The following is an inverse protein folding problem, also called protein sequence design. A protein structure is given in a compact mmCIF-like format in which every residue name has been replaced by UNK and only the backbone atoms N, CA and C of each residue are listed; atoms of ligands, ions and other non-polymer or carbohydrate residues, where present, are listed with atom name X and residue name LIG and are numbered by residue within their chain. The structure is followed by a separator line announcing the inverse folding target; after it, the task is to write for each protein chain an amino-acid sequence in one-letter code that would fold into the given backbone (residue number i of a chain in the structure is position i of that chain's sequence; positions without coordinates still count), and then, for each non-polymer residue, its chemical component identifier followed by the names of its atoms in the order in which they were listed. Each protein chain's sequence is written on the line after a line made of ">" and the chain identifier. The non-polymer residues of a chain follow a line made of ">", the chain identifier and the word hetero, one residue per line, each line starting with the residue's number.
data_IF_654784397302
#
_entry.id   IF_654784397302
#
_cell.length_a   1.000
_cell.length_b   1.000
_cell.length_c   1.000
_cell.angle_alpha   90.00
_cell.angle_beta   90.00
_cell.angle_gamma   90.00
#
_symmetry.space_group_name_H-M   'P 1'
#
loop_
_entity.id
_entity.type
_entity.pdbx_description
1 polymer ?
#
# COMPACT_ATOMS: atom_id res chain seq x y z
N UNK A 1 4.42 21.53 -17.35
CA UNK A 1 4.34 21.40 -15.58
C UNK A 1 4.82 20.03 -15.87
N UNK A 2 6.25 20.13 -14.84
CA UNK A 2 6.87 18.76 -14.91
C UNK A 2 6.23 17.69 -13.81
N UNK A 3 6.08 16.50 -14.27
CA UNK A 3 5.38 15.92 -13.12
C UNK A 3 6.70 15.07 -12.11
N UNK A 4 7.64 15.18 -11.69
CA UNK A 4 8.50 14.72 -11.17
C UNK A 4 8.71 14.63 -9.46
N UNK A 5 8.29 15.42 -8.99
CA UNK A 5 7.78 15.00 -7.63
C UNK A 5 6.69 14.08 -7.48
N UNK A 6 5.39 13.87 -8.34
CA UNK A 6 4.45 13.04 -8.69
C UNK A 6 5.74 11.46 -8.39
N UNK A 7 6.18 11.42 -9.60
CA UNK A 7 6.63 10.53 -9.70
C UNK A 7 7.80 9.71 -8.99
N UNK A 8 8.30 10.72 -7.95
CA UNK A 8 9.18 10.47 -7.00
C UNK A 8 7.98 9.78 -6.00
N UNK A 9 7.26 10.92 -4.78
CA UNK A 9 5.99 10.01 -4.26
C UNK A 9 5.62 8.80 -4.26
N UNK A 10 5.28 8.61 -6.38
CA UNK A 10 4.28 7.14 -6.14
C UNK A 10 5.92 5.74 -6.07
N UNK A 11 6.99 6.54 -6.36
CA UNK A 11 8.03 5.18 -6.44
C UNK A 11 8.11 5.29 -4.82
N UNK A 12 8.54 6.06 -4.11
CA UNK A 12 8.68 5.91 -2.91
C UNK A 12 7.66 5.49 -1.94
N UNK A 13 6.42 5.26 -2.61
CA UNK A 13 4.56 4.39 -1.98
C UNK A 13 5.44 2.98 -2.25
N UNK A 14 5.45 3.00 -3.33
CA UNK A 14 5.44 1.43 -4.29
C UNK A 14 6.65 0.87 -3.65
N UNK A 15 8.21 1.23 -3.43
CA UNK A 15 9.02 0.68 -2.71
C UNK A 15 8.73 0.40 -1.17
N UNK A 16 7.86 1.55 -0.27
CA UNK A 16 7.55 0.68 0.82
C UNK A 16 6.64 0.24 1.36
N UNK A 17 5.29 -0.05 0.37
CA UNK A 17 4.54 -1.08 -0.13
C UNK A 17 5.03 -2.65 0.05
N UNK A 18 5.85 -2.44 -0.71
CA UNK A 18 6.48 -3.61 -0.97
C UNK A 18 7.43 -4.24 0.61
N UNK A 19 8.13 -2.82 1.16
CA UNK A 19 9.32 -3.57 1.66
C UNK A 19 8.27 -3.59 3.36
N UNK A 20 7.10 -3.37 3.46
CA UNK A 20 6.23 -3.19 4.49
C UNK A 20 5.14 -4.51 4.58
N UNK A 21 5.28 -5.08 3.11
CA UNK A 21 4.34 -5.81 2.71
C UNK A 21 5.36 -7.51 3.09
N UNK A 22 6.19 -7.04 3.02
CA UNK A 22 7.54 -8.53 3.33
C UNK A 22 7.96 -8.36 4.63
N UNK A 23 7.90 -7.00 5.06
CA UNK A 23 8.36 -7.01 6.94
C UNK A 23 7.00 -7.95 7.41
N UNK A 24 5.51 -7.51 6.95
CA UNK A 24 4.49 -8.14 7.43
C UNK A 24 4.41 -9.98 7.55
N UNK A 25 5.20 -10.09 6.12
CA UNK A 25 5.37 -11.52 5.92
C UNK A 25 6.42 -12.17 6.86
N UNK A 26 7.60 -11.75 7.23
CA UNK A 26 8.71 -12.60 7.28
C UNK A 26 8.78 -11.95 8.76
N UNK A 27 8.56 -10.37 9.42
CA UNK A 27 8.44 -10.46 10.64
C UNK A 27 7.28 -11.01 11.60
N UNK A 28 5.80 -10.31 11.43
CA UNK A 28 4.95 -11.00 11.75
C UNK A 28 4.47 -12.57 11.49
N UNK A 29 4.32 -12.81 9.95
CA UNK A 29 4.06 -14.00 10.35
C UNK A 29 4.73 -15.06 11.03
N UNK A 30 6.38 -14.93 10.89
CA UNK A 30 7.21 -16.06 11.66
C UNK A 30 6.90 -15.39 13.54
N UNK A 31 6.43 -14.70 13.78
CA UNK A 31 6.49 -14.31 15.49
C UNK A 31 4.73 -14.66 15.73
N UNK A 32 4.20 -14.78 14.90
CA UNK A 32 2.83 -15.60 14.99
C UNK A 32 3.09 -17.15 15.42
N UNK A 33 3.71 -17.72 14.30
CA UNK A 33 4.02 -19.10 14.38
C UNK A 33 4.75 -19.67 15.42
N UNK A 34 5.41 -19.12 15.81
CA UNK A 34 6.41 -19.12 16.89
C UNK A 34 5.27 -19.34 18.22
N UNK A 35 5.10 -17.84 18.32
CA UNK A 35 4.00 -18.01 19.26
C UNK A 35 2.90 -19.04 19.51
N UNK A 36 2.44 -20.09 18.48
CA UNK A 36 1.35 -20.87 18.34
C UNK A 36 2.60 -22.18 18.78
N UNK A 37 4.12 -22.36 18.32
CA UNK A 37 4.21 -23.56 18.98
C UNK A 37 4.75 -23.89 20.72
N UNK A 38 4.60 -22.58 20.93
CA UNK A 38 4.95 -22.53 22.54
C UNK A 38 3.60 -22.57 23.46
N UNK A 39 2.39 -22.86 22.71
CA UNK A 39 0.99 -23.75 23.40
C UNK A 39 1.78 -24.94 24.13
N UNK A 40 2.66 -25.95 23.93
CA UNK A 40 3.13 -27.03 24.60
C UNK A 40 2.87 -26.82 25.70
N UNK A 41 2.23 -26.14 26.72
CA UNK A 41 1.63 -26.69 28.04
C UNK A 41 0.19 -26.96 28.04
N UNK A 42 -0.96 -26.32 27.42
CA UNK A 42 -2.00 -26.58 27.54
C UNK A 42 -2.58 -28.15 27.20
N UNK A 43 -3.75 -28.15 27.47
CA UNK A 43 -4.27 -29.64 27.32
C UNK A 43 -4.74 -29.88 25.79
N UNK A 44 -4.88 -30.86 25.40
CA UNK A 44 -4.79 -31.53 24.34
C UNK A 44 -5.49 -30.48 23.61
N UNK A 45 -7.16 -30.54 23.36
CA UNK A 45 -8.45 -29.63 23.00
C UNK A 45 -8.02 -28.32 23.25
N UNK A 46 -7.29 -27.69 23.95
CA UNK A 46 -7.23 -26.38 23.59
C UNK A 46 -5.94 -25.85 22.99
N UNK A 47 -4.57 -26.99 23.23
CA UNK A 47 -3.81 -27.21 21.80
C UNK A 47 -3.81 -26.98 20.64
N UNK A 48 -5.04 -27.71 20.58
CA UNK A 48 -5.20 -28.00 18.73
C UNK A 48 -6.15 -26.52 18.56
N UNK A 49 -6.96 -26.06 19.38
CA UNK A 49 -8.29 -24.63 19.20
C UNK A 49 -7.23 -23.71 18.90
N UNK A 50 -5.63 -23.40 19.86
CA UNK A 50 -4.96 -22.51 19.90
C UNK A 50 -4.27 -22.60 18.51
N UNK A 51 -3.60 -23.91 17.91
CA UNK A 51 -2.99 -24.00 16.82
C UNK A 51 -3.57 -23.72 15.23
N UNK A 52 -4.96 -23.92 15.32
CA UNK A 52 -5.99 -23.25 14.13
C UNK A 52 -6.20 -21.94 14.42
N UNK A 53 -6.31 -21.12 15.36
CA UNK A 53 -6.39 -19.65 15.16
C UNK A 53 -5.18 -18.98 14.47
N UNK A 54 -4.24 -19.91 15.82
CA UNK A 54 -2.68 -19.15 14.91
C UNK A 54 -2.25 -19.12 13.60
N UNK A 55 -2.85 -20.57 13.05
CA UNK A 55 -2.91 -20.84 11.69
C UNK A 55 -3.27 -20.22 10.43
N UNK A 56 -4.76 -19.79 11.41
CA UNK A 56 -6.14 -19.01 10.45
C UNK A 56 -4.98 -17.40 10.32
N UNK A 57 -4.60 -16.75 11.37
CA UNK A 57 -3.97 -15.33 11.35
C UNK A 57 -2.41 -15.35 10.08
N UNK A 58 -2.09 -16.38 10.58
CA UNK A 58 -0.64 -16.30 9.80
C UNK A 58 -1.27 -16.19 8.32
N UNK A 59 -1.77 -17.47 8.20
CA UNK A 59 -2.77 -17.51 6.37
C UNK A 59 -3.12 -15.65 6.36
N UNK A 60 -3.85 -15.08 7.02
CA UNK A 60 -4.29 -13.73 6.89
C UNK A 60 -3.24 -12.76 7.17
N UNK A 61 -2.17 -13.37 7.74
CA UNK A 61 -1.29 -11.96 7.59
C UNK A 61 -0.53 -12.10 6.37
N UNK A 62 0.17 -13.15 5.78
CA UNK A 62 0.73 -13.43 4.76
C UNK A 62 0.19 -13.19 3.25
N UNK A 63 -1.54 -13.40 3.43
CA UNK A 63 -2.22 -12.86 1.98
C UNK A 63 -1.96 -11.26 2.08
N UNK A 64 -2.12 -11.11 3.65
CA UNK A 64 -2.30 -9.52 3.38
C UNK A 64 -0.82 -8.85 2.78
N UNK A 65 -0.21 -9.12 3.15
CA UNK A 65 1.78 -8.78 2.75
C UNK A 65 1.41 -9.41 1.64
N UNK A 66 1.13 -10.28 1.23
CA UNK A 66 1.47 -9.76 -0.60
C UNK A 66 0.17 -9.02 -0.88
N UNK A 67 -0.51 -8.81 -0.71
CA UNK A 67 -1.69 -7.87 -1.34
C UNK A 67 -0.71 -6.63 -1.35
N UNK A 68 -0.57 -6.25 -0.09
CA UNK A 68 0.70 -4.60 -0.09
C UNK A 68 1.76 -5.01 -0.88
N UNK A 69 2.00 -5.86 -1.81
CA UNK A 69 3.77 -6.28 -2.33
C UNK A 69 2.66 -5.59 -3.58
N UNK A 70 1.32 -6.39 -4.28
CA UNK A 70 1.15 -6.22 -5.57
C UNK A 70 0.99 -4.98 -5.95
N UNK A 71 -0.05 -3.95 -5.05
CA UNK A 71 -0.41 -2.63 -4.33
C UNK A 71 0.94 -2.10 -4.82
N UNK A 72 2.21 -2.35 -4.25
CA UNK A 72 2.98 -1.17 -4.22
C UNK A 72 3.71 -1.62 -5.94
N UNK A 73 3.70 -2.77 -6.52
CA UNK A 73 4.03 -3.05 -7.91
C UNK A 73 3.12 -2.19 -8.82
N UNK A 74 1.96 -2.10 -8.41
CA UNK A 74 0.51 -1.58 -9.39
C UNK A 74 1.26 0.06 -9.15
N UNK A 75 1.84 0.98 -8.01
CA UNK A 75 2.13 2.12 -7.87
C UNK A 75 3.34 2.11 -9.12
N UNK A 76 4.59 1.31 -8.96
CA UNK A 76 5.75 1.58 -9.30
C UNK A 76 5.26 1.46 -11.11
N UNK A 77 4.40 0.90 -11.63
CA UNK A 77 3.96 1.05 -12.27
C UNK A 77 3.27 1.94 -13.05
N UNK A 78 2.74 2.74 -12.43
CA UNK A 78 1.32 4.04 -12.65
C UNK A 78 2.49 4.98 -12.89
N UNK A 79 3.82 4.97 -11.54
CA UNK A 79 4.77 5.41 -11.88
C UNK A 79 5.48 6.33 -13.18
N UNK A 80 5.74 4.67 -13.56
CA UNK A 80 6.85 4.87 -14.91
C UNK A 80 5.79 5.37 -16.13
N UNK A 81 4.67 4.53 -16.06
CA UNK A 81 3.68 4.37 -17.87
C UNK A 81 2.51 5.46 -17.83
N UNK A 82 1.97 5.96 -16.54
CA UNK A 82 0.75 6.98 -16.40
C UNK A 82 1.18 8.35 -16.07
N UNK A 83 2.04 8.64 -15.09
CA UNK A 83 2.52 10.16 -14.86
C UNK A 83 3.29 10.44 -15.84
N UNK A 84 2.77 10.79 -17.14
CA UNK A 84 3.51 11.74 -18.00
C UNK A 84 3.41 12.81 -18.18
N UNK A 85 4.66 14.15 -18.36
CA UNK A 85 4.27 15.15 -18.38
C UNK A 85 3.19 15.61 -19.48
N UNK A 86 2.46 17.04 -19.02
CA UNK A 86 1.91 17.52 -20.03
C UNK A 86 0.12 17.03 -20.17
N UNK A 87 0.06 15.51 -19.63
CA UNK A 87 -1.15 14.90 -19.86
C UNK A 87 -2.36 15.16 -18.36
N UNK A 88 -3.27 15.48 -18.84
CA UNK A 88 -4.35 15.36 -17.75
C UNK A 88 -4.67 13.92 -17.58
N UNK A 89 -4.40 13.63 -16.15
CA UNK A 89 -4.67 11.99 -15.55
C UNK A 89 -5.81 12.20 -14.66
N UNK A 90 -7.22 11.99 -14.97
CA UNK A 90 -8.22 11.88 -13.84
C UNK A 90 -8.51 10.69 -13.55
N UNK A 91 -8.13 9.27 -14.38
CA UNK A 91 -8.25 8.21 -13.50
C UNK A 91 -6.93 8.21 -12.16
N UNK A 92 -5.94 8.31 -12.10
CA UNK A 92 -5.31 8.38 -11.33
C UNK A 92 -4.66 8.85 -9.89
N UNK A 93 -5.41 10.46 -9.94
CA UNK A 93 -5.29 10.73 -8.82
C UNK A 93 -6.56 10.21 -7.89
N UNK A 94 -7.40 9.64 -8.62
CA UNK A 94 -8.64 8.85 -7.37
C UNK A 94 -8.41 7.79 -7.39
N UNK A 95 -7.23 6.88 -8.05
CA UNK A 95 -6.84 5.80 -7.40
C UNK A 95 -5.70 6.07 -6.29
N UNK A 96 -4.91 7.28 -6.23
CA UNK A 96 -3.99 7.42 -5.31
C UNK A 96 -4.72 7.81 -3.65
N UNK A 97 -6.21 8.42 -3.98
CA UNK A 97 -6.69 9.37 -2.87
C UNK A 97 -7.35 7.74 -2.56
N UNK A 98 -8.26 6.65 -3.26
CA UNK A 98 -8.53 5.43 -2.39
C UNK A 98 -7.51 4.76 -2.27
N UNK A 99 -6.87 4.77 -2.61
CA UNK A 99 -5.61 3.82 -1.49
C UNK A 99 -5.00 4.40 -0.57
N UNK A 100 -4.83 5.56 -0.67
CA UNK A 100 -4.79 6.87 0.72
C UNK A 100 -5.64 6.30 1.63
N UNK A 101 -6.84 6.05 1.40
CA UNK A 101 -8.08 5.91 2.71
C UNK A 101 -7.91 4.76 3.27
N UNK A 102 -7.50 3.50 1.93
CA UNK A 102 -7.19 2.22 2.18
C UNK A 102 -6.61 2.24 3.33
N UNK A 103 -5.21 2.86 2.90
CA UNK A 103 -4.23 2.55 3.88
C UNK A 103 -4.40 3.26 5.24
N UNK A 104 -5.17 4.27 5.52
CA UNK A 104 -5.35 4.82 6.82
C UNK A 104 -6.40 3.71 7.24
N UNK A 105 -7.13 3.25 6.84
CA UNK A 105 -7.86 1.60 7.85
C UNK A 105 -6.96 0.85 8.66
N UNK A 106 -5.74 0.47 7.08
CA UNK A 106 -4.49 -0.38 7.72
C UNK A 106 -3.71 0.26 8.79
N UNK A 107 -3.79 1.41 9.07
CA UNK A 107 -2.81 2.32 9.69
C UNK A 107 -1.57 2.26 9.14
N UNK A 108 -1.30 2.46 8.21
CA UNK A 108 -0.36 2.70 7.16
C UNK A 108 0.19 3.99 6.47
N UNK A 109 0.74 4.70 8.09
CA UNK A 109 0.68 6.34 8.12
C UNK A 109 1.54 6.39 7.05
N UNK A 110 2.53 5.98 6.62
CA UNK A 110 3.86 6.39 5.47
C UNK A 110 2.94 5.97 4.23
N UNK A 111 2.12 5.06 3.57
CA UNK A 111 1.89 4.90 2.35
C UNK A 111 0.57 6.06 2.22
N UNK A 112 -0.16 6.18 3.31
CA UNK A 112 -1.26 7.38 3.63
C UNK A 112 -0.32 8.79 3.12
N UNK A 113 0.12 8.87 3.85
CA UNK A 113 1.16 10.93 4.13
C UNK A 113 1.83 10.90 2.47
N UNK A 114 1.97 9.69 1.68
CA UNK A 114 2.52 9.41 0.64
C UNK A 114 1.37 9.49 -0.93
N UNK A 115 0.81 8.82 -0.64
CA UNK A 115 -0.37 8.78 -1.25
C UNK A 115 -1.21 9.94 -1.27
N UNK A 116 -1.70 10.52 -0.53
CA UNK A 116 -2.58 11.81 -0.13
C UNK A 116 -2.06 12.69 -0.71
N UNK A 117 -0.71 13.00 -0.36
CA UNK A 117 0.20 14.10 -0.90
C UNK A 117 0.50 13.89 -2.45
N UNK A 118 0.58 12.62 -3.12
CA UNK A 118 0.72 12.28 -4.74
C UNK A 118 -0.59 13.01 -5.45
N UNK A 119 -1.70 12.24 -4.83
CA UNK A 119 -2.75 12.62 -5.35
C UNK A 119 -3.74 14.21 -5.46
N UNK A 120 -3.44 14.60 -4.06
CA UNK A 120 -3.67 16.41 -3.88
C UNK A 120 -2.75 16.94 -4.91
N UNK A 121 -1.47 16.92 -5.26
CA UNK A 121 -0.78 17.61 -6.04
C UNK A 121 -0.57 17.31 -7.71
N UNK A 122 -1.67 15.99 -7.64
CA UNK A 122 -1.79 15.78 -9.44
C UNK A 122 -3.24 16.29 -9.45
N UNK A 123 -4.39 16.58 -8.62
CA UNK A 123 -5.17 17.29 -8.65
C UNK A 123 -5.34 18.79 -8.60
N UNK A 124 -3.91 19.36 -8.14
CA UNK A 124 -3.80 20.76 -8.59
C UNK A 124 -3.03 21.19 -9.55
N UNK A 125 -2.43 20.25 -10.25
CA UNK A 125 -1.70 20.41 -11.19
C UNK A 125 -2.64 19.91 -12.60
N UNK A 126 -3.65 18.93 -13.09
CA UNK A 126 -4.66 19.08 -13.61
C UNK A 126 -5.62 20.08 -13.50
N UNK A 127 -6.09 20.89 -12.40
CA UNK A 127 -6.80 21.91 -12.64
C UNK A 127 -5.73 23.08 -13.35
N UNK A 128 -4.91 23.07 -12.81
CA UNK A 128 -3.83 24.24 -13.69
C UNK A 128 -3.57 24.32 -15.17
N UNK A 129 -3.87 22.65 -15.93
CA UNK A 129 -3.63 22.63 -17.42
C UNK A 129 -4.98 22.45 -17.65
N UNK A 130 -6.11 22.14 -16.87
CA UNK A 130 -7.95 22.90 -17.58
C UNK A 130 -7.01 24.35 -18.00
N UNK A 131 -7.24 25.34 -16.68
CA UNK A 131 -7.46 26.75 -17.10
C UNK A 131 -6.21 27.25 -17.85
N UNK A 132 -4.95 26.32 -18.14
CA UNK A 132 -4.66 26.56 -19.38
C UNK A 132 -5.22 26.72 -20.84
N UNK A 133 -5.73 25.16 -20.94
CA UNK A 133 -5.99 25.33 -22.30
C UNK A 133 -7.67 25.98 -22.88
N UNK A 134 -8.29 26.56 -21.80
CA UNK A 134 -9.89 27.15 -21.81
C UNK A 134 -9.32 28.74 -22.20
N UNK A 135 -8.04 29.28 -21.45
CA UNK A 135 -7.72 30.29 -21.80
C UNK A 135 -6.82 30.92 -23.12
N UNK A 136 -6.69 29.67 -24.13
CA UNK A 136 -6.45 29.93 -25.40
C UNK A 136 -7.57 29.77 -26.24
#
# INVERSE_FOLDING_TARGET
>A
MSRRLERGLIYCTGIWQIVDGLLTIFLYGLYIKKQGSKAAGLNIPEMHAMQSLFGSIFNFVVIFGFFLIIIGLVNLYLGKYLLKDGVILWRTPIWFLSCGIISYFMMDVVSLFLLMSSGVITLAKNKGFKRIQTTK
#
